data_IF_519155846767
#
_entry.id   IF_519155846767
#
_cell.length_a   1.000
_cell.length_b   1.000
_cell.length_c   1.000
_cell.angle_alpha   90.00
_cell.angle_beta   90.00
_cell.angle_gamma   90.00
#
_symmetry.space_group_name_H-M   'P 1'
#
loop_
_entity.id
_entity.type
_entity.pdbx_description
1 polymer ?
#
# COMPACT_ATOMS: atom_id res chain seq x y z
N UNK A 1 21.09 53.35 -26.53
CA UNK A 1 21.49 53.05 -28.13
C UNK A 1 21.66 50.95 -27.60
N UNK A 2 20.14 50.46 -28.06
CA UNK A 2 19.81 49.75 -28.81
C UNK A 2 20.76 48.71 -29.15
N UNK A 3 20.28 47.25 -29.92
CA UNK A 3 19.34 47.00 -30.00
C UNK A 3 19.70 45.55 -30.56
N UNK A 4 19.12 43.85 -29.99
CA UNK A 4 18.81 43.07 -30.71
C UNK A 4 17.65 42.02 -30.29
N UNK A 5 16.99 41.47 -31.06
CA UNK A 5 15.70 40.92 -30.78
C UNK A 5 15.92 39.11 -30.77
N UNK A 6 14.69 38.84 -30.82
CA UNK A 6 14.16 37.13 -31.18
C UNK A 6 14.88 35.77 -30.15
N UNK A 7 13.25 35.21 -29.85
CA UNK A 7 12.70 35.00 -30.42
C UNK A 7 11.64 34.17 -29.53
N UNK A 8 10.25 33.72 -29.05
CA UNK A 8 9.66 33.04 -28.65
C UNK A 8 9.04 31.54 -29.46
N UNK A 9 9.57 30.59 -29.33
CA UNK A 9 8.66 29.59 -29.67
C UNK A 9 7.39 29.14 -29.74
N UNK A 10 6.31 29.24 -30.78
CA UNK A 10 4.69 28.53 -31.00
C UNK A 10 4.60 27.06 -30.78
N UNK A 11 3.69 27.05 -29.53
CA UNK A 11 3.26 25.67 -30.13
C UNK A 11 3.77 24.36 -31.09
N UNK A 12 3.53 23.48 -30.70
CA UNK A 12 4.03 22.25 -31.28
C UNK A 12 3.58 21.21 -30.38
N UNK A 13 3.15 19.91 -30.29
CA UNK A 13 2.41 19.02 -29.54
C UNK A 13 3.00 18.66 -27.95
N UNK A 14 1.72 18.44 -27.50
CA UNK A 14 1.10 17.83 -25.97
C UNK A 14 1.62 15.97 -25.95
N UNK A 15 1.82 15.84 -26.99
CA UNK A 15 2.21 14.11 -27.18
C UNK A 15 3.31 14.18 -27.01
N UNK A 16 4.53 14.66 -27.20
CA UNK A 16 5.58 14.30 -27.19
C UNK A 16 6.64 14.41 -25.71
N UNK A 17 5.48 15.30 -24.68
CA UNK A 17 6.46 15.12 -23.39
C UNK A 17 5.78 14.03 -22.25
N UNK A 18 4.97 13.25 -22.75
CA UNK A 18 4.15 12.30 -21.76
C UNK A 18 5.25 10.83 -21.66
N UNK A 19 6.00 11.06 -23.23
CA UNK A 19 7.15 9.88 -22.82
C UNK A 19 8.57 10.06 -22.37
N UNK A 20 8.85 11.32 -22.12
CA UNK A 20 9.96 11.44 -21.99
C UNK A 20 9.67 11.31 -20.06
N UNK A 21 8.75 11.02 -19.33
CA UNK A 21 7.98 11.02 -17.92
C UNK A 21 8.25 10.13 -17.83
N UNK A 22 8.21 9.02 -19.19
CA UNK A 22 8.19 7.26 -18.71
C UNK A 22 9.63 6.80 -18.55
N UNK A 23 10.54 7.00 -19.42
CA UNK A 23 11.56 6.36 -19.87
C UNK A 23 12.99 6.82 -18.52
N UNK A 24 12.17 7.23 -17.57
CA UNK A 24 13.68 7.27 -16.41
C UNK A 24 13.41 6.33 -15.10
N UNK A 25 13.02 5.30 -15.51
CA UNK A 25 13.16 3.61 -14.95
C UNK A 25 14.41 3.45 -15.65
N UNK A 26 15.67 3.15 -14.55
CA UNK A 26 16.71 2.52 -15.30
C UNK A 26 17.68 3.27 -15.13
N UNK A 27 18.06 3.82 -13.88
CA UNK A 27 19.40 4.46 -13.40
C UNK A 27 19.23 5.60 -11.84
N UNK A 28 20.26 4.28 -10.97
CA UNK A 28 20.03 4.87 -10.14
C UNK A 28 19.80 6.64 -9.12
N UNK A 29 18.84 6.42 -8.48
CA UNK A 29 18.50 7.70 -8.31
C UNK A 29 19.92 8.33 -7.46
N UNK A 30 20.72 9.13 -8.03
CA UNK A 30 21.50 10.08 -7.25
C UNK A 30 20.58 11.06 -6.06
N UNK A 31 20.97 10.39 -4.84
CA UNK A 31 20.06 11.22 -4.21
C UNK A 31 20.36 12.80 -3.73
N UNK A 32 19.54 13.43 -4.02
CA UNK A 32 20.10 14.83 -3.68
C UNK A 32 19.73 15.07 -2.14
N UNK A 33 20.47 14.87 -0.94
CA UNK A 33 20.91 15.25 0.27
C UNK A 33 20.65 16.99 0.63
N UNK A 34 19.84 17.35 1.23
CA UNK A 34 20.40 18.53 1.76
C UNK A 34 21.71 19.06 2.33
N UNK A 35 22.03 19.90 1.47
CA UNK A 35 23.41 20.33 2.44
C UNK A 35 23.27 20.97 4.09
N UNK A 36 24.34 20.95 4.95
CA UNK A 36 23.72 21.48 6.18
C UNK A 36 22.99 22.29 6.78
N UNK A 37 23.11 23.38 5.92
CA UNK A 37 22.30 24.20 6.26
C UNK A 37 20.62 24.31 6.47
N UNK A 38 20.44 23.40 4.88
CA UNK A 38 19.18 23.37 5.03
C UNK A 38 18.93 21.88 6.21
N UNK A 39 19.26 21.00 6.56
CA UNK A 39 18.77 20.20 7.37
C UNK A 39 18.62 20.89 8.99
N UNK A 40 19.98 21.98 9.55
CA UNK A 40 19.51 22.93 10.72
C UNK A 40 17.64 22.98 10.72
N UNK A 41 17.93 24.00 9.13
CA UNK A 41 16.85 24.53 9.06
C UNK A 41 15.30 23.82 9.40
N UNK A 42 15.13 22.64 8.58
CA UNK A 42 14.33 21.86 9.03
C UNK A 42 14.03 21.02 9.90
N UNK A 43 15.50 20.84 11.06
CA UNK A 43 14.86 20.35 12.49
C UNK A 43 14.21 21.86 12.94
N UNK A 44 14.69 22.63 12.90
CA UNK A 44 14.27 23.73 13.58
C UNK A 44 12.80 23.79 13.12
N UNK A 45 11.85 23.81 12.02
CA UNK A 45 10.91 23.76 11.59
C UNK A 45 10.04 22.95 12.59
N UNK A 46 10.82 21.55 12.97
CA UNK A 46 10.14 20.23 12.81
C UNK A 46 9.82 20.15 14.61
N UNK A 47 10.77 21.05 15.02
CA UNK A 47 10.85 21.27 16.90
C UNK A 47 9.81 22.15 16.99
N UNK A 48 9.74 23.57 15.60
CA UNK A 48 9.06 24.41 16.34
C UNK A 48 7.14 23.66 16.14
N UNK A 49 7.24 23.03 14.85
CA UNK A 49 5.82 22.34 14.72
C UNK A 49 5.82 21.51 16.53
N UNK A 50 6.50 20.44 16.65
CA UNK A 50 6.41 19.87 17.96
C UNK A 50 6.08 20.47 19.33
N UNK A 51 6.48 21.78 19.12
CA UNK A 51 6.64 22.49 20.62
C UNK A 51 5.66 23.29 20.90
N UNK A 52 4.50 23.44 19.72
CA UNK A 52 3.42 24.14 19.58
C UNK A 52 2.09 23.91 20.62
N UNK A 53 1.69 24.44 20.99
CA UNK A 53 0.81 23.91 22.27
C UNK A 53 -0.37 23.61 21.37
N UNK A 54 -1.25 22.64 21.44
CA UNK A 54 -2.07 21.84 20.77
C UNK A 54 -2.15 21.62 19.33
N UNK A 55 -1.19 21.92 18.64
CA UNK A 55 -0.44 21.27 17.92
C UNK A 55 -0.87 19.93 17.46
N UNK A 56 -1.44 18.99 16.45
CA UNK A 56 -1.40 17.92 16.37
C UNK A 56 -0.30 17.15 15.66
N UNK A 57 0.80 18.19 15.47
CA UNK A 57 2.35 17.79 15.44
C UNK A 57 2.98 16.91 16.78
N UNK A 58 2.84 17.44 18.26
CA UNK A 58 4.08 17.38 19.00
C UNK A 58 3.80 15.93 19.06
N UNK A 59 1.90 15.29 18.48
CA UNK A 59 1.21 13.69 19.21
C UNK A 59 1.90 12.76 17.65
N UNK A 60 2.16 13.56 16.67
CA UNK A 60 2.49 13.20 15.42
C UNK A 60 3.04 12.73 14.95
N UNK A 61 3.86 10.60 14.80
CA UNK A 61 4.83 9.94 14.70
C UNK A 61 6.02 10.39 13.58
N UNK A 62 5.18 10.99 12.42
CA UNK A 62 6.43 11.23 11.26
C UNK A 62 7.43 12.23 11.70
N UNK A 63 7.12 13.31 12.33
CA UNK A 63 7.66 14.67 12.92
C UNK A 63 8.97 14.49 13.93
N UNK A 64 8.65 13.44 14.32
CA UNK A 64 9.53 12.68 15.48
C UNK A 64 10.16 11.24 14.47
N UNK A 65 9.89 10.48 13.21
CA UNK A 65 11.34 9.87 12.31
C UNK A 65 11.58 10.70 11.30
N UNK A 66 11.14 12.04 10.76
CA UNK A 66 11.30 13.00 10.56
C UNK A 66 12.81 13.79 11.23
N UNK A 67 12.65 14.21 12.38
CA UNK A 67 13.69 14.55 13.13
C UNK A 67 15.30 13.47 13.30
N UNK A 68 15.10 12.25 13.85
CA UNK A 68 15.11 10.94 13.76
C UNK A 68 16.29 11.36 12.61
N UNK A 69 15.85 11.08 11.58
CA UNK A 69 16.16 11.20 10.38
C UNK A 69 17.13 12.58 9.90
N UNK A 70 16.93 13.38 9.86
CA UNK A 70 17.76 15.00 9.95
C UNK A 70 19.38 14.78 11.00
N UNK A 71 18.76 13.79 12.16
CA UNK A 71 19.66 13.99 13.32
C UNK A 71 20.75 12.90 12.69
N UNK A 72 20.26 11.75 12.55
CA UNK A 72 21.02 10.65 11.50
C UNK A 72 22.04 11.23 10.20
N UNK A 73 21.49 12.01 9.43
CA UNK A 73 22.23 12.93 8.59
C UNK A 73 23.31 13.90 9.34
N UNK A 74 23.16 14.15 10.26
CA UNK A 74 24.63 15.26 10.82
C UNK A 74 25.47 13.93 11.83
N UNK A 75 25.12 12.80 11.87
CA UNK A 75 26.00 12.06 12.12
C UNK A 75 25.71 11.63 13.72
N UNK A 76 24.88 11.76 14.30
CA UNK A 76 23.85 11.94 15.35
C UNK A 76 22.94 10.92 15.72
N UNK A 77 23.66 9.68 15.64
CA UNK A 77 22.90 8.11 15.46
C UNK A 77 22.09 7.84 16.61
N UNK A 78 22.62 8.02 18.10
CA UNK A 78 22.05 8.19 19.71
C UNK A 78 20.82 9.40 19.52
N UNK A 79 21.07 10.43 19.11
CA UNK A 79 19.60 11.10 19.38
C UNK A 79 18.67 10.44 18.22
N UNK A 80 19.18 10.04 17.05
CA UNK A 80 17.84 9.76 15.62
C UNK A 80 17.31 8.39 16.41
N UNK A 81 18.03 7.57 17.25
CA UNK A 81 17.40 6.50 17.58
C UNK A 81 16.24 6.58 19.33
N UNK A 82 16.87 7.84 19.88
CA UNK A 82 15.93 8.61 20.77
C UNK A 82 14.51 8.96 20.00
N UNK A 83 14.89 9.83 19.37
CA UNK A 83 13.09 10.13 18.04
C UNK A 83 12.86 9.30 17.83
N UNK A 84 13.10 8.15 17.14
CA UNK A 84 12.92 6.54 16.95
C UNK A 84 11.91 5.99 17.61
N UNK A 85 12.56 5.63 19.18
CA UNK A 85 11.96 5.16 20.04
C UNK A 85 10.72 5.92 20.60
N UNK A 86 11.03 7.56 20.58
CA UNK A 86 10.15 8.02 21.03
C UNK A 86 8.85 7.92 20.04
N UNK A 87 8.96 8.14 18.41
CA UNK A 87 8.12 8.27 17.62
C UNK A 87 7.43 6.78 17.33
N UNK A 88 7.66 5.46 17.44
CA UNK A 88 6.99 4.47 17.67
C UNK A 88 6.20 4.23 19.09
N UNK A 89 6.21 4.97 19.95
CA UNK A 89 5.61 5.21 21.17
C UNK A 89 3.98 6.04 21.43
N UNK A 90 4.33 7.23 19.78
CA UNK A 90 3.03 8.13 19.56
C UNK A 90 2.09 7.32 19.00
N UNK A 91 0.67 7.87 19.39
CA UNK A 91 -0.26 7.44 18.76
C UNK A 91 -0.30 7.16 17.42
N UNK A 92 -0.72 6.20 16.85
CA UNK A 92 -0.44 6.07 15.25
C UNK A 92 -2.17 6.56 15.08
N UNK A 93 -3.25 6.91 15.56
CA UNK A 93 -4.40 7.80 15.05
C UNK A 93 -4.30 8.58 14.05
N UNK A 94 -4.97 8.87 13.05
CA UNK A 94 -4.85 9.47 12.05
C UNK A 94 -3.25 10.09 11.56
N UNK A 95 -2.54 8.96 11.68
CA UNK A 95 -1.33 9.37 11.04
C UNK A 95 -0.97 8.81 9.62
N UNK A 96 -0.77 9.35 8.37
CA UNK A 96 -1.14 8.80 7.15
C UNK A 96 0.16 9.25 6.45
N UNK A 97 1.12 8.74 6.95
CA UNK A 97 2.72 9.29 5.42
C UNK A 97 2.23 8.60 4.55
N UNK A 98 2.43 9.89 3.67
CA UNK A 98 1.78 9.72 1.52
C UNK A 98 2.81 10.62 0.99
N UNK A 99 3.72 11.04 1.38
CA UNK A 99 4.91 11.66 0.71
C UNK A 99 6.35 10.74 0.45
N UNK A 100 6.56 10.56 -0.75
CA UNK A 100 7.54 9.51 -1.17
C UNK A 100 8.64 9.41 -0.37
N UNK A 101 9.55 10.70 0.00
CA UNK A 101 10.66 11.45 0.76
C UNK A 101 10.73 10.47 2.13
N UNK A 102 9.04 10.24 2.70
CA UNK A 102 9.59 9.35 4.00
C UNK A 102 9.88 8.16 3.75
N UNK A 103 9.90 7.11 2.59
CA UNK A 103 10.48 6.06 2.43
C UNK A 103 11.76 5.63 3.35
N UNK A 104 12.62 6.65 2.75
CA UNK A 104 13.67 6.70 2.94
C UNK A 104 14.03 7.07 4.87
N UNK A 105 13.41 7.55 5.10
CA UNK A 105 13.07 7.94 6.52
C UNK A 105 12.55 6.63 7.47
N UNK A 106 11.41 5.98 6.61
CA UNK A 106 11.07 4.54 7.48
C UNK A 106 11.57 3.78 7.25
N UNK A 107 12.68 3.70 6.40
CA UNK A 107 13.40 2.24 5.91
C UNK A 107 14.99 2.25 7.13
N UNK A 108 15.41 3.63 7.44
CA UNK A 108 16.32 3.96 7.95
C UNK A 108 16.16 3.70 9.57
N UNK A 109 15.20 4.06 10.25
CA UNK A 109 14.49 3.90 11.05
C UNK A 109 14.01 2.08 11.61
N UNK A 110 14.23 1.77 10.43
CA UNK A 110 13.32 0.52 10.95
C UNK A 110 14.88 -0.29 11.10
N UNK A 111 15.67 0.28 10.58
CA UNK A 111 17.36 -0.42 10.55
C UNK A 111 18.06 -0.24 11.39
N UNK A 112 17.85 1.30 11.90
CA UNK A 112 18.19 1.72 13.38
C UNK A 112 17.44 1.28 14.63
N UNK A 113 16.71 0.89 14.84
CA UNK A 113 15.66 0.57 15.61
C UNK A 113 15.17 -0.32 15.22
N UNK A 114 14.94 -1.59 15.40
CA UNK A 114 14.84 -2.93 14.60
C UNK A 114 13.46 -3.06 15.31
N UNK A 115 12.97 -3.03 16.20
CA UNK A 115 11.78 -3.56 17.20
C UNK A 115 10.66 -2.56 16.91
N UNK A 116 10.82 -1.34 16.11
CA UNK A 116 9.70 -0.82 15.55
C UNK A 116 9.08 -1.07 14.68
N UNK A 117 7.80 -1.68 14.92
CA UNK A 117 6.92 -2.31 14.57
C UNK A 117 5.94 -0.94 13.61
N UNK A 118 5.85 -0.22 13.74
CA UNK A 118 5.26 1.27 13.57
C UNK A 118 5.97 1.28 12.32
N UNK A 119 6.94 1.58 12.58
CA UNK A 119 8.12 1.91 11.02
C UNK A 119 7.76 1.50 9.92
N UNK A 120 7.19 -0.22 10.13
CA UNK A 120 6.74 -1.35 9.41
C UNK A 120 5.94 -0.82 8.55
N UNK A 121 5.01 -0.74 9.47
CA UNK A 121 3.18 -0.35 9.25
C UNK A 121 3.29 0.54 8.13
N UNK A 122 3.88 1.67 8.78
CA UNK A 122 3.78 2.83 7.86
C UNK A 122 4.70 2.91 6.50
N UNK A 123 5.75 1.96 6.52
CA UNK A 123 6.28 1.75 5.45
C UNK A 123 5.37 1.11 4.19
N UNK A 124 4.86 -0.05 4.62
CA UNK A 124 3.79 -0.99 4.21
C UNK A 124 2.60 0.34 3.30
N UNK A 125 2.08 1.21 4.25
CA UNK A 125 1.52 2.18 3.58
C UNK A 125 1.81 3.24 2.60
N UNK A 126 3.17 3.39 2.78
CA UNK A 126 3.67 4.35 1.24
C UNK A 126 4.13 3.72 0.24
N UNK A 127 4.32 2.36 0.29
CA UNK A 127 4.67 1.57 -0.91
C UNK A 127 3.86 0.94 -1.49
N UNK A 128 2.67 0.47 -0.60
CA UNK A 128 1.59 -0.55 -1.54
C UNK A 128 1.28 -0.17 -2.54
N UNK A 129 0.60 1.17 -2.90
CA UNK A 129 0.05 1.44 -4.30
C UNK A 129 1.10 1.14 -5.25
N UNK A 130 2.47 1.46 -5.44
CA UNK A 130 3.17 1.10 -6.51
C UNK A 130 3.70 -0.02 -6.46
N UNK A 131 3.86 -1.18 -5.05
CA UNK A 131 5.15 -1.87 -4.92
C UNK A 131 4.43 -2.92 -4.09
N UNK A 132 3.13 -3.86 -4.32
CA UNK A 132 1.95 -4.32 -3.77
C UNK A 132 3.08 -5.27 -2.67
N UNK A 133 3.64 -6.12 -3.32
CA UNK A 133 4.25 -7.28 -2.79
C UNK A 133 5.37 -7.10 -1.88
N UNK A 134 5.90 -5.68 -2.03
CA UNK A 134 6.43 -5.05 -0.90
C UNK A 134 5.67 -4.25 0.33
N UNK A 135 5.11 -3.91 -0.27
CA UNK A 135 3.71 -3.14 1.20
C UNK A 135 3.43 -3.64 1.62
N UNK A 136 2.83 -5.70 1.18
CA UNK A 136 2.29 -6.41 2.31
C UNK A 136 3.16 -7.05 2.73
N UNK A 137 4.54 -7.21 2.64
CA UNK A 137 5.62 -7.62 3.08
C UNK A 137 6.03 -7.04 4.53
N UNK A 138 5.86 -5.94 4.41
CA UNK A 138 5.98 -4.78 5.36
C UNK A 138 5.00 -4.82 6.82
N UNK A 139 3.68 -5.05 5.81
CA UNK A 139 2.72 -5.04 7.36
C UNK A 139 2.65 -6.58 7.29
N UNK A 140 3.54 -7.63 7.25
CA UNK A 140 3.22 -8.86 7.54
C UNK A 140 4.55 -8.95 8.45
N UNK A 141 5.46 -8.28 8.20
CA UNK A 141 6.14 -8.00 9.05
C UNK A 141 6.26 -7.10 10.69
N UNK A 142 5.44 -6.19 10.47
CA UNK A 142 4.94 -5.09 11.47
C UNK A 142 3.54 -6.19 12.06
N UNK A 143 2.98 -7.23 11.96
CA UNK A 143 2.17 -7.74 12.47
C UNK A 143 3.18 -9.03 13.47
N UNK A 144 4.03 -9.35 12.74
CA UNK A 144 4.90 -10.43 13.31
C UNK A 144 5.58 -10.18 14.32
N UNK A 145 5.82 -8.51 14.65
CA UNK A 145 6.63 -7.65 15.95
C UNK A 145 5.61 -7.60 16.73
N UNK A 146 4.46 -6.56 16.21
CA UNK A 146 3.29 -6.51 17.16
C UNK A 146 1.92 -6.60 16.32
N UNK A 147 1.10 -7.77 17.20
CA UNK A 147 -0.50 -8.21 16.61
C UNK A 147 -1.31 -7.12 16.94
N UNK A 148 -1.19 -6.71 17.87
CA UNK A 148 -1.83 -5.76 18.71
C UNK A 148 -2.19 -4.13 17.24
N UNK A 149 -1.45 -4.19 16.63
CA UNK A 149 -1.85 -3.60 15.23
C UNK A 149 -2.88 -3.75 14.34
N UNK A 150 -4.10 -3.43 14.80
CA UNK A 150 -5.18 -3.32 14.14
C UNK A 150 -5.55 -3.31 12.83
N UNK A 151 -4.95 -1.95 12.61
CA UNK A 151 -4.76 -1.26 10.91
C UNK A 151 -4.10 -2.19 9.98
N UNK A 152 -3.19 -2.62 10.42
CA UNK A 152 -2.31 -3.82 9.74
C UNK A 152 -3.30 -5.07 9.47
N UNK A 153 -3.61 -5.88 10.51
CA UNK A 153 -4.70 -6.67 10.06
C UNK A 153 -5.66 -6.26 8.58
N UNK A 154 -6.17 -4.99 8.79
CA UNK A 154 -7.20 -4.56 7.97
C UNK A 154 -6.33 -4.22 6.82
N UNK A 155 -5.41 -3.83 6.45
CA UNK A 155 -4.66 -3.47 5.59
C UNK A 155 -3.83 -5.06 4.79
N UNK A 156 -3.69 -5.69 5.66
CA UNK A 156 -3.71 -7.48 4.96
C UNK A 156 -4.63 -7.86 4.59
N UNK A 157 -5.84 -7.99 5.10
CA UNK A 157 -6.69 -8.40 4.77
C UNK A 157 -7.65 -7.44 3.27
N UNK A 158 -7.02 -6.56 3.03
CA UNK A 158 -7.52 -6.23 1.80
C UNK A 158 -6.43 -6.46 0.18
N UNK A 159 -5.08 -6.60 1.30
CA UNK A 159 -3.77 -6.78 0.48
C UNK A 159 -4.32 -8.65 -0.24
N UNK A 160 -4.64 -9.35 0.39
CA UNK A 160 -4.90 -10.56 0.64
C UNK A 160 -6.13 -10.90 -0.73
N UNK A 161 -7.53 -9.86 -0.12
CA UNK A 161 -8.06 -10.25 -1.06
C UNK A 161 -7.56 -9.56 -2.41
N UNK A 162 -7.14 -8.70 -2.77
CA UNK A 162 -6.47 -7.92 -4.29
C UNK A 162 -5.72 -9.04 -4.46
N UNK A 163 -5.33 -10.15 -3.88
CA UNK A 163 -4.42 -10.99 -4.68
C UNK A 163 -4.95 -12.09 -5.36
N UNK A 164 -5.77 -12.43 -3.99
CA UNK A 164 -6.98 -13.52 -4.73
C UNK A 164 -7.71 -12.96 -6.16
N UNK A 165 -8.57 -12.03 -6.18
CA UNK A 165 -8.86 -11.26 -7.29
C UNK A 165 -8.07 -11.87 -8.76
N UNK A 166 -6.69 -10.80 -8.39
CA UNK A 166 -5.99 -10.96 -9.61
C UNK A 166 -5.73 -12.10 -9.96
N UNK A 167 -5.38 -13.19 -9.49
CA UNK A 167 -4.97 -14.69 -9.25
C UNK A 167 -6.12 -15.38 -9.83
N UNK A 168 -7.41 -15.37 -9.75
CA UNK A 168 -8.70 -15.53 -9.95
C UNK A 168 -8.44 -15.07 -11.90
N UNK A 169 -8.53 -13.49 -11.16
CA UNK A 169 -8.77 -13.08 -12.77
C UNK A 169 -7.55 -13.52 -14.28
N UNK A 170 -6.41 -14.20 -13.63
CA UNK A 170 -5.17 -14.62 -14.41
C UNK A 170 -5.70 -15.64 -14.91
N UNK A 171 -6.01 -17.11 -13.95
CA UNK A 171 -6.73 -18.29 -14.18
C UNK A 171 -7.78 -18.35 -15.30
N UNK A 172 -8.67 -17.57 -14.91
CA UNK A 172 -9.64 -17.61 -15.54
C UNK A 172 -9.69 -16.71 -16.86
N UNK A 173 -8.88 -16.23 -17.48
CA UNK A 173 -8.37 -15.64 -18.85
C UNK A 173 -7.84 -16.74 -19.19
N UNK A 174 -7.21 -17.44 -18.31
CA UNK A 174 -5.71 -18.78 -19.15
C UNK A 174 -6.89 -19.69 -19.64
N UNK A 175 -8.01 -19.67 -18.57
CA UNK A 175 -9.06 -20.86 -18.98
C UNK A 175 -9.48 -20.81 -20.34
N UNK A 176 -10.25 -18.76 -20.09
CA UNK A 176 -10.94 -19.01 -21.21
C UNK A 176 -10.21 -18.83 -22.47
N UNK A 177 -8.62 -18.37 -22.44
CA UNK A 177 -7.94 -18.31 -24.00
C UNK A 177 -8.31 -20.04 -23.74
N UNK A 178 -8.03 -21.14 -23.30
CA UNK A 178 -8.60 -22.42 -24.18
C UNK A 178 -9.82 -22.84 -24.16
N UNK A 179 -10.88 -21.80 -24.13
CA UNK A 179 -12.15 -22.30 -24.03
C UNK A 179 -12.49 -21.34 -24.97
N UNK A 180 -12.36 -20.97 -25.79
CA UNK A 180 -12.62 -20.10 -27.68
C UNK A 180 -13.70 -20.72 -27.95
N UNK A 181 -14.54 -20.51 -27.33
CA UNK A 181 -15.78 -21.39 -28.02
C UNK A 181 -17.16 -21.24 -26.96
N UNK A 182 -17.44 -19.82 -26.56
CA UNK A 182 -18.74 -19.22 -25.72
C UNK A 182 -18.83 -18.12 -24.99
N UNK A 183 -19.66 -17.05 -24.91
CA UNK A 183 -19.77 -15.98 -24.44
C UNK A 183 -19.91 -16.16 -22.88
N UNK A 184 -18.51 -16.53 -22.03
CA UNK A 184 -18.59 -16.49 -20.52
C UNK A 184 -19.00 -14.93 -20.68
N UNK A 185 -19.86 -14.46 -19.34
CA UNK A 185 -19.92 -13.00 -18.61
C UNK A 185 -19.59 -13.57 -17.42
N UNK A 186 -18.59 -12.60 -16.85
CA UNK A 186 -18.49 -12.41 -15.61
C UNK A 186 -18.95 -11.57 -14.66
N UNK A 187 -19.89 -10.66 -14.50
CA UNK A 187 -20.76 -10.12 -14.26
C UNK A 187 -21.98 -10.72 -14.21
N UNK A 188 -22.90 -11.89 -14.50
CA UNK A 188 -23.46 -12.54 -14.32
C UNK A 188 -23.14 -14.17 -13.32
N UNK A 189 -22.17 -14.42 -13.16
CA UNK A 189 -21.63 -15.21 -12.47
C UNK A 189 -21.40 -14.56 -10.68
N UNK A 190 -20.80 -13.50 -10.76
CA UNK A 190 -20.63 -12.58 -9.65
C UNK A 190 -22.02 -12.15 -9.31
N UNK A 191 -23.29 -11.88 -9.64
CA UNK A 191 -24.38 -11.11 -9.22
C UNK A 191 -25.04 -12.51 -8.37
N UNK A 192 -25.30 -14.02 -9.27
CA UNK A 192 -25.25 -15.18 -8.46
C UNK A 192 -24.77 -15.58 -7.37
N UNK A 193 -23.33 -15.56 -7.42
CA UNK A 193 -22.57 -15.48 -6.15
C UNK A 193 -22.89 -15.00 -5.32
N UNK A 194 -22.83 -13.55 -5.40
CA UNK A 194 -23.07 -12.44 -3.96
C UNK A 194 -24.44 -12.87 -3.40
N UNK A 195 -26.37 -13.34 -4.60
CA UNK A 195 -27.08 -13.92 -4.02
C UNK A 195 -26.81 -14.72 -3.30
N UNK A 196 -25.89 -15.94 -3.54
CA UNK A 196 -25.57 -17.32 -2.63
C UNK A 196 -25.18 -17.05 -1.85
N UNK A 197 -23.93 -15.88 -1.37
CA UNK A 197 -23.31 -15.39 -0.19
C UNK A 197 -24.52 -14.58 0.99
N UNK A 198 -25.56 -14.06 0.27
CA UNK A 198 -26.59 -13.37 1.03
C UNK A 198 -27.38 -14.29 1.21
N UNK A 199 -27.94 -15.65 0.70
CA UNK A 199 -28.95 -16.73 0.99
C UNK A 199 -27.62 -17.55 2.57
N UNK A 200 -26.68 -17.70 2.96
CA UNK A 200 -25.85 -18.43 3.71
C UNK A 200 -26.22 -17.28 4.79
N UNK A 201 -26.12 -16.17 4.62
CA UNK A 201 -25.74 -15.28 5.42
C UNK A 201 -27.57 -15.39 6.72
N UNK A 202 -28.62 -15.83 5.49
CA UNK A 202 -30.03 -15.71 6.33
C UNK A 202 -30.33 -16.93 6.47
N UNK A 203 -28.99 -18.03 6.41
CA UNK A 203 -29.40 -19.65 6.72
C UNK A 203 -29.84 -20.42 5.78
N UNK A 204 -30.24 -19.93 4.82
CA UNK A 204 -31.16 -20.43 3.50
C UNK A 204 -29.94 -21.70 2.80
N UNK A 205 -29.37 -22.55 2.95
CA UNK A 205 -28.11 -23.00 2.93
C UNK A 205 -29.04 -23.89 1.71
N UNK A 206 -29.91 -24.17 1.33
CA UNK A 206 -30.64 -24.48 -0.20
C UNK A 206 -30.17 -23.72 -1.23
N UNK A 207 -31.12 -22.58 -0.87
CA UNK A 207 -31.04 -21.10 -1.57
C UNK A 207 -29.55 -20.81 -2.11
N UNK A 208 -28.81 -21.13 -1.38
CA UNK A 208 -27.45 -20.90 -1.50
C UNK A 208 -26.72 -21.72 -2.64
N UNK A 209 -26.65 -22.83 -2.31
CA UNK A 209 -26.63 -23.91 -3.68
C UNK A 209 -26.84 -23.86 -4.42
N UNK A 210 -28.20 -23.55 -4.87
CA UNK A 210 -28.76 -23.24 -6.31
C UNK A 210 -27.85 -21.92 -6.68
N UNK A 211 -27.88 -20.48 -6.38
CA UNK A 211 -27.08 -19.62 -6.68
C UNK A 211 -25.54 -19.93 -6.99
N UNK A 212 -25.03 -20.55 -6.69
CA UNK A 212 -23.68 -21.28 -6.57
C UNK A 212 -23.57 -21.79 -7.48
N UNK A 213 -24.36 -23.09 -7.78
CA UNK A 213 -24.66 -23.58 -8.90
C UNK A 213 -24.97 -22.83 -10.29
N UNK A 214 -25.74 -21.79 -10.38
CA UNK A 214 -26.28 -20.75 -11.29
C UNK A 214 -24.99 -20.13 -11.57
N UNK A 215 -24.19 -19.53 -10.59
CA UNK A 215 -23.05 -18.60 -10.85
C UNK A 215 -21.57 -19.64 -11.75
N UNK A 216 -21.80 -21.05 -11.99
CA UNK A 216 -21.11 -22.18 -12.01
C UNK A 216 -21.76 -22.18 -14.02
N UNK A 217 -22.42 -22.10 -14.00
CA UNK A 217 -22.88 -21.96 -15.37
C UNK A 217 -22.80 -20.97 -16.37
N UNK A 218 -22.48 -19.72 -15.68
CA UNK A 218 -22.20 -17.95 -15.95
C UNK A 218 -20.78 -18.71 -15.96
N UNK A 219 -19.52 -18.77 -15.39
CA UNK A 219 -18.69 -19.04 -15.12
C UNK A 219 -18.33 -20.47 -14.37
N UNK A 220 -18.38 -21.20 -15.49
CA UNK A 220 -17.86 -22.93 -14.87
C UNK A 220 -16.74 -22.80 -14.43
N UNK A 221 -15.54 -21.41 -13.56
CA UNK A 221 -14.84 -21.57 -13.56
C UNK A 221 -14.00 -20.43 -12.18
N UNK A 222 -15.55 -20.42 -11.52
CA UNK A 222 -16.16 -19.50 -10.70
C UNK A 222 -15.31 -20.39 -9.56
N UNK A 223 -13.98 -19.87 -8.97
CA UNK A 223 -13.87 -20.47 -8.21
C UNK A 223 -14.26 -20.60 -6.17
N UNK A 224 -14.83 -19.33 -5.68
CA UNK A 224 -15.74 -19.83 -4.64
C UNK A 224 -16.85 -20.38 -4.83
N UNK A 225 -17.91 -20.14 -5.90
CA UNK A 225 -18.60 -20.87 -6.18
C UNK A 225 -18.13 -22.08 -6.20
N UNK A 226 -17.89 -22.80 -6.82
CA UNK A 226 -17.21 -24.01 -6.81
C UNK A 226 -16.81 -24.91 -5.50
N UNK A 227 -16.06 -24.34 -4.72
CA UNK A 227 -15.47 -24.69 -3.49
C UNK A 227 -16.90 -24.57 -2.00
N UNK A 228 -18.12 -23.51 -2.80
CA UNK A 228 -18.91 -23.53 -1.78
C UNK A 228 -19.78 -24.83 -1.97
N UNK A 229 -19.67 -25.06 -3.81
CA UNK A 229 -20.81 -26.37 -4.22
C UNK A 229 -20.46 -27.76 -3.51
N UNK A 230 -18.95 -27.89 -4.08
CA UNK A 230 -18.54 -29.07 -3.17
C UNK A 230 -17.79 -29.21 -1.86
N UNK A 231 -18.05 -28.01 -1.02
CA UNK A 231 -18.25 -27.98 0.53
C UNK A 231 -16.48 -28.11 0.85
N UNK A 232 -16.14 -27.40 0.53
CA UNK A 232 -14.08 -27.09 0.34
C UNK A 232 -14.16 -25.88 0.90
N UNK A 233 -15.08 -24.92 2.01
CA UNK A 233 -14.77 -23.85 2.22
C UNK A 233 -13.86 -23.87 3.36
N UNK A 234 -13.49 -24.78 4.14
CA UNK A 234 -12.66 -25.10 5.05
C UNK A 234 -11.15 -24.64 4.91
N UNK A 235 -11.01 -25.77 3.81
CA UNK A 235 -9.40 -25.54 2.71
C UNK A 235 -9.27 -24.17 2.17
N UNK A 236 -10.42 -23.36 2.06
CA UNK A 236 -10.18 -21.89 1.72
C UNK A 236 -9.71 -20.67 2.47
N UNK A 237 -10.51 -21.13 3.96
CA UNK A 237 -9.80 -20.34 4.64
C UNK A 237 -9.16 -20.64 5.48
N UNK A 238 -8.64 -22.10 5.46
CA UNK A 238 -7.19 -22.33 5.85
C UNK A 238 -5.98 -21.53 5.84
N UNK A 239 -6.28 -21.21 4.42
CA UNK A 239 -4.96 -20.48 3.90
C UNK A 239 -4.64 -19.00 4.13
N UNK A 240 -5.88 -18.50 4.46
CA UNK A 240 -5.60 -17.27 5.65
C UNK A 240 -5.88 -17.04 7.09
N UNK A 241 -5.42 -18.12 7.52
CA UNK A 241 -4.77 -18.23 8.90
C UNK A 241 -3.28 -18.33 9.41
#
# INVERSE_FOLDING_TARGET
MECAFLRRPRSGSTATRLTEVYSMREGGHKRILPGDDRRDDAIDVLQRLRDTPDAAGASHPMVHYHLGYYRHLQGKDDLARDHYHHARSLPSAYSFPFRPQSIAVLEHASTLDPDDAMSHYYLGNLVFDGQPERGKAEWETARQMDDGIALVHRNLALAYEAVIARRTDALTRKVLVNVQGGAYTEAAARREFNQGLVSLAQGDTAAAQQHFREALKHDPNHYWARAHVEGKTDELYAGLR
#
